data_IF_625290897600
#
_entry.id   IF_625290897600
#
_cell.length_a   1.000
_cell.length_b   1.000
_cell.length_c   1.000
_cell.angle_alpha   90.00
_cell.angle_beta   90.00
_cell.angle_gamma   90.00
#
_symmetry.space_group_name_H-M   'P 1'
#
loop_
_entity.id
_entity.type
_entity.pdbx_description
1 polymer ?
#
# COMPACT_ATOMS: atom_id res chain seq x y z
N UNK A 1 8.87 -12.03 -0.46
CA UNK A 1 7.92 -11.73 -1.35
C UNK A 1 8.84 -10.65 -2.09
N UNK A 2 8.99 -10.56 -3.13
CA UNK A 2 9.95 -9.14 -3.74
C UNK A 2 9.19 -8.49 -4.56
N UNK A 3 8.65 -7.51 -4.43
CA UNK A 3 7.95 -6.55 -4.82
C UNK A 3 8.79 -5.76 -6.05
N UNK A 4 8.38 -5.90 -7.11
CA UNK A 4 9.85 -5.17 -8.19
C UNK A 4 8.73 -4.12 -9.16
N UNK A 5 9.06 -3.16 -9.80
CA UNK A 5 8.58 -1.79 -10.48
C UNK A 5 9.49 -2.30 -11.87
N UNK A 6 8.70 -2.23 -12.80
CA UNK A 6 9.13 -2.02 -14.44
C UNK A 6 9.43 -0.78 -14.57
N UNK A 7 10.41 -0.07 -14.82
CA UNK A 7 11.04 1.08 -14.53
C UNK A 7 10.12 1.76 -16.13
N UNK A 8 10.43 1.01 -17.33
CA UNK A 8 9.51 1.14 -18.19
C UNK A 8 8.70 2.02 -18.58
N UNK A 9 7.82 0.90 -17.47
CA UNK A 9 6.06 1.35 -17.28
C UNK A 9 5.90 2.58 -16.48
N UNK A 10 6.88 2.99 -15.86
CA UNK A 10 6.87 4.19 -14.99
C UNK A 10 7.05 5.75 -15.60
N UNK A 11 6.25 6.14 -15.92
CA UNK A 11 6.49 7.41 -16.99
C UNK A 11 5.46 8.35 -16.19
N UNK A 12 5.86 9.72 -16.65
CA UNK A 12 4.64 10.86 -16.15
C UNK A 12 4.50 11.63 -17.44
N UNK A 13 3.35 12.75 -17.73
CA UNK A 13 3.88 13.54 -18.28
C UNK A 13 4.59 15.04 -17.72
N UNK A 14 4.99 15.59 -18.89
CA UNK A 14 6.43 16.50 -18.50
C UNK A 14 5.61 17.78 -17.32
N UNK A 15 4.08 18.07 -17.32
CA UNK A 15 3.41 18.94 -16.99
C UNK A 15 2.77 18.74 -15.64
N UNK A 16 2.97 17.24 -15.16
CA UNK A 16 2.90 15.97 -14.26
C UNK A 16 4.15 15.74 -13.29
N UNK A 17 5.15 16.30 -13.68
CA UNK A 17 6.15 15.83 -13.00
C UNK A 17 6.47 17.29 -11.86
N UNK A 18 5.10 17.15 -10.70
CA UNK A 18 5.42 18.39 -9.68
C UNK A 18 5.65 17.19 -8.53
N UNK A 19 6.30 18.40 -7.19
CA UNK A 19 6.47 17.70 -6.00
C UNK A 19 5.22 17.02 -5.49
N UNK A 20 3.76 17.56 -5.74
CA UNK A 20 2.80 17.28 -5.77
C UNK A 20 2.10 15.82 -6.13
N UNK A 21 2.26 15.89 -7.58
CA UNK A 21 2.18 14.62 -8.32
C UNK A 21 3.04 13.66 -7.95
N UNK A 22 4.04 14.05 -7.52
CA UNK A 22 5.47 12.83 -6.85
C UNK A 22 4.88 12.22 -5.51
N UNK A 23 4.17 12.56 -4.97
CA UNK A 23 4.04 12.89 -3.64
C UNK A 23 2.53 11.55 -3.78
N UNK A 24 1.51 11.85 -4.77
CA UNK A 24 0.60 11.11 -4.85
C UNK A 24 1.32 9.60 -5.13
N UNK A 25 1.87 9.02 -6.47
CA UNK A 25 2.67 8.29 -6.59
C UNK A 25 3.26 7.95 -5.66
N UNK A 26 4.26 8.15 -4.65
CA UNK A 26 4.69 7.58 -3.78
C UNK A 26 3.33 6.71 -2.47
N UNK A 27 2.38 7.48 -2.46
CA UNK A 27 1.67 6.88 -1.38
C UNK A 27 0.84 5.74 -1.82
N UNK A 28 0.93 5.65 -3.50
CA UNK A 28 0.62 4.01 -3.96
C UNK A 28 1.64 2.74 -3.32
N UNK A 29 3.31 3.16 -2.92
CA UNK A 29 4.29 2.35 -2.55
C UNK A 29 3.85 2.32 -1.33
N UNK A 30 3.76 3.56 -0.26
CA UNK A 30 3.28 3.00 0.73
C UNK A 30 1.74 2.64 0.92
N UNK A 31 0.95 2.31 0.74
CA UNK A 31 -0.34 1.75 0.48
C UNK A 31 0.39 0.32 0.78
N UNK A 32 0.45 0.24 -0.22
CA UNK A 32 1.46 -1.69 -0.59
C UNK A 32 2.41 -2.12 0.56
N UNK A 33 3.25 -1.23 1.07
CA UNK A 33 3.87 -1.58 2.67
C UNK A 33 3.16 -1.70 3.36
N UNK A 34 1.57 -1.01 3.56
CA UNK A 34 1.00 -0.72 5.03
C UNK A 34 0.61 -2.08 5.17
N UNK A 35 0.10 -2.38 3.65
CA UNK A 35 -0.90 -4.12 3.33
C UNK A 35 0.10 -4.93 3.55
N UNK A 36 1.08 -5.36 3.00
CA UNK A 36 2.70 -5.49 3.40
C UNK A 36 2.77 -6.35 5.26
N UNK A 37 3.06 -5.05 6.04
CA UNK A 37 3.10 -5.16 7.12
C UNK A 37 1.76 -5.56 7.97
N UNK A 38 0.75 -5.19 7.62
CA UNK A 38 -0.76 -5.75 8.14
C UNK A 38 -1.04 -7.58 7.82
N UNK A 39 -0.45 -8.10 6.81
CA UNK A 39 -0.10 -9.46 6.62
C UNK A 39 0.95 -9.91 7.34
N UNK A 40 1.85 -9.74 7.70
CA UNK A 40 3.16 -10.13 8.23
C UNK A 40 2.35 -9.96 9.98
N UNK A 41 1.98 -9.20 10.31
CA UNK A 41 1.53 -9.52 11.89
C UNK A 41 0.08 -10.10 11.72
N UNK A 42 -0.77 -10.39 11.04
CA UNK A 42 -1.33 -11.74 10.80
C UNK A 42 -0.99 -12.92 11.01
N UNK A 43 0.10 -13.13 9.88
CA UNK A 43 0.30 -14.42 10.24
C UNK A 43 1.42 -14.94 11.19
N UNK A 44 1.83 -13.32 11.79
CA UNK A 44 2.75 -14.25 13.08
C UNK A 44 2.03 -14.04 14.05
N UNK A 45 0.99 -13.98 14.27
CA UNK A 45 0.19 -14.23 15.53
C UNK A 45 -1.06 -15.49 15.02
N UNK A 46 -0.80 -16.23 14.24
CA UNK A 46 -1.44 -17.37 13.90
C UNK A 46 -0.86 -18.21 14.27
N UNK A 47 -1.63 -19.28 14.71
CA UNK A 47 -0.48 -20.47 14.95
C UNK A 47 -1.10 -21.61 13.79
N UNK A 48 0.11 -21.34 12.89
CA UNK A 48 -0.05 -21.98 11.75
C UNK A 48 0.46 -23.72 12.07
N UNK A 49 -0.51 -24.51 11.97
CA UNK A 49 -0.66 -26.17 11.95
C UNK A 49 0.64 -26.26 10.48
N UNK A 50 1.38 -27.58 10.77
CA UNK A 50 2.71 -27.58 9.50
C UNK A 50 1.47 -28.35 8.75
N UNK A 51 0.36 -28.97 8.59
CA UNK A 51 0.17 -29.97 7.63
C UNK A 51 -1.16 -28.64 6.94
N UNK A 52 -1.44 -27.60 7.22
CA UNK A 52 -2.08 -26.85 6.86
C UNK A 52 -1.55 -25.00 6.56
N UNK A 53 -0.06 -25.22 6.81
CA UNK A 53 0.56 -24.11 6.59
C UNK A 53 0.45 -23.32 4.93
N UNK A 54 0.28 -24.00 4.10
CA UNK A 54 0.76 -23.47 2.25
C UNK A 54 -0.79 -22.84 2.29
N UNK A 55 -1.73 -23.64 2.33
CA UNK A 55 -3.17 -23.23 2.22
C UNK A 55 -3.84 -21.63 3.20
N UNK A 56 -2.90 -22.06 4.10
CA UNK A 56 -3.48 -20.53 4.95
C UNK A 56 -2.68 -19.83 4.55
N UNK A 57 -1.69 -19.94 4.04
CA UNK A 57 -0.65 -18.19 3.71
C UNK A 57 -1.20 -18.08 2.24
N UNK A 58 -1.18 -19.41 1.32
CA UNK A 58 -2.03 -18.21 0.11
C UNK A 58 -3.41 -17.69 0.66
N UNK A 59 -4.20 -18.39 1.26
CA UNK A 59 -5.28 -17.63 1.67
C UNK A 59 -5.25 -15.67 2.22
N UNK A 60 -4.23 -16.15 3.38
CA UNK A 60 -4.15 -14.62 3.90
C UNK A 60 -3.34 -13.60 2.80
N UNK A 61 -2.45 -14.22 1.91
CA UNK A 61 -2.22 -13.44 0.55
C UNK A 61 -3.23 -13.54 -0.13
N UNK A 62 -4.21 -13.85 -0.38
CA UNK A 62 -5.46 -13.47 -1.09
C UNK A 62 -6.15 -12.39 -0.85
N UNK A 63 -6.36 -12.12 0.20
CA UNK A 63 -6.82 -11.99 1.81
C UNK A 63 -5.88 -9.94 1.64
N UNK A 64 -4.95 -10.08 1.50
CA UNK A 64 -4.05 -9.36 1.74
C UNK A 64 -3.82 -8.31 -0.01
N UNK A 65 -4.15 -8.89 -0.83
CA UNK A 65 -3.66 -8.31 -2.19
C UNK A 65 -5.37 -7.66 -2.57
N UNK A 66 -6.46 -8.39 -2.06
CA UNK A 66 -7.86 -7.31 -2.16
C UNK A 66 -8.19 -6.46 -1.38
N UNK A 67 -7.48 -6.79 -0.20
CA UNK A 67 -7.07 -5.32 0.90
C UNK A 67 -6.30 -4.29 0.32
N UNK A 68 -4.82 -4.38 -0.82
CA UNK A 68 -4.20 -3.57 -1.05
C UNK A 68 -5.30 -3.18 -2.40
N UNK A 69 -5.81 -3.59 -3.20
CA UNK A 69 -6.57 -3.00 -4.71
C UNK A 69 -7.68 -2.00 -3.85
N UNK A 70 -8.87 -2.60 -3.24
CA UNK A 70 -9.98 -1.74 -2.45
C UNK A 70 -8.93 0.14 -1.84
N UNK A 71 -7.55 -0.27 -1.35
CA UNK A 71 -7.11 1.00 -0.56
C UNK A 71 -6.61 1.97 -1.61
N UNK A 72 -6.39 1.27 -2.70
CA UNK A 72 -5.98 1.80 -3.85
C UNK A 72 -7.27 2.69 -4.69
N UNK A 73 -7.85 1.74 -4.78
CA UNK A 73 -9.06 2.65 -5.05
C UNK A 73 -9.65 3.69 -4.55
N UNK A 74 -9.66 3.27 -2.99
CA UNK A 74 -9.95 4.28 -2.52
C UNK A 74 -9.48 5.29 -2.27
N UNK A 75 -7.78 5.74 -2.62
CA UNK A 75 -6.97 6.52 -2.10
C UNK A 75 -6.91 7.18 -3.43
N UNK A 76 -7.57 6.91 -4.64
CA UNK A 76 -8.13 7.20 -5.93
C UNK A 76 -9.29 8.33 -5.98
N UNK A 77 -9.88 7.58 -5.66
CA UNK A 77 -11.61 8.03 -5.54
C UNK A 77 -11.50 9.08 -4.90
N UNK A 78 -10.70 8.83 -3.42
CA UNK A 78 -11.11 9.93 -2.60
C UNK A 78 -10.16 11.17 -2.85
N UNK A 79 -9.00 11.17 -3.72
CA UNK A 79 -8.12 11.93 -3.93
C UNK A 79 -8.19 12.76 -5.44
N UNK A 80 -9.21 12.09 -5.48
CA UNK A 80 -9.62 12.44 -7.19
C UNK A 80 -8.70 12.30 -8.42
N UNK A 81 -7.78 11.01 -7.92
CA UNK A 81 -6.83 10.60 -8.79
C UNK A 81 -5.91 11.58 -9.04
N UNK A 82 -5.30 12.13 -7.48
CA UNK A 82 -4.18 12.98 -7.16
C UNK A 82 -4.55 14.57 -7.51
N UNK A 83 -5.60 14.89 -7.08
CA UNK A 83 -6.22 16.27 -7.90
C UNK A 83 -6.87 16.88 -6.57
N UNK A 84 -6.76 16.62 -5.40
CA UNK A 84 -7.51 16.94 -4.18
C UNK A 84 -6.50 16.84 -3.07
N UNK A 85 -5.57 18.40 -3.08
CA UNK A 85 -4.65 18.52 -1.82
C UNK A 85 -4.89 18.46 -0.32
N UNK A 86 -6.09 18.82 -0.07
CA UNK A 86 -6.61 18.00 1.05
C UNK A 86 -6.77 16.68 1.36
N UNK A 87 -7.76 15.82 0.58
CA UNK A 87 -7.40 14.35 0.79
C UNK A 87 -6.12 13.83 0.46
N UNK A 88 -5.28 14.46 -0.40
CA UNK A 88 -4.24 13.71 -0.25
C UNK A 88 -3.54 13.82 1.52
N UNK A 89 -3.59 15.16 1.89
CA UNK A 89 -2.83 15.59 2.91
C UNK A 89 -3.65 14.55 4.18
N UNK A 90 -4.87 14.40 3.66
CA UNK A 90 -5.39 13.08 5.33
C UNK A 90 -5.09 11.96 4.92
N UNK A 91 -4.88 10.97 3.72
CA UNK A 91 -4.10 10.23 3.67
C UNK A 91 -2.61 9.77 3.75
N UNK A 92 -2.07 11.12 3.37
CA UNK A 92 -0.45 11.27 4.39
C UNK A 92 -0.34 11.08 5.37
N UNK A 93 -1.32 11.59 6.54
CA UNK A 93 -1.14 11.61 7.65
C UNK A 93 -1.66 9.94 8.26
N UNK A 94 -2.31 10.07 7.51
CA UNK A 94 -3.09 8.24 7.84
C UNK A 94 -2.33 7.21 7.52
N UNK A 95 -1.96 7.31 6.49
CA UNK A 95 -0.65 6.56 6.24
C UNK A 95 0.50 6.31 6.80
N UNK A 96 1.58 7.58 7.46
CA UNK A 96 2.21 7.43 8.11
C UNK A 96 2.20 7.08 9.17
N UNK A 97 0.99 7.55 10.33
CA UNK A 97 0.54 7.07 11.44
C UNK A 97 0.90 5.55 11.69
N UNK A 98 -0.39 5.02 10.39
CA UNK A 98 -0.27 3.41 10.51
C UNK A 98 0.77 2.81 10.23
N UNK A 99 2.47 3.29 9.40
CA UNK A 99 3.04 2.84 8.80
C UNK A 99 4.28 2.46 10.63
N UNK A 100 3.67 4.04 11.22
CA UNK A 100 4.63 3.80 11.83
C UNK A 100 4.54 2.98 13.56
N UNK A 101 3.17 2.77 13.95
CA UNK A 101 2.47 1.84 14.34
C UNK A 101 3.01 0.26 14.25
N UNK A 102 3.70 0.19 12.71
CA UNK A 102 4.29 -1.17 12.64
C UNK A 102 5.95 -0.70 12.57
N UNK A 103 6.47 0.50 13.33
CA UNK A 103 8.04 0.49 13.56
C UNK A 103 8.61 0.75 11.87
N UNK A 104 8.19 0.95 11.28
CA UNK A 104 8.27 1.47 9.74
C UNK A 104 8.07 3.28 9.66
N UNK A 105 9.67 3.59 9.60
CA UNK A 105 10.18 5.49 9.29
C UNK A 105 9.80 5.12 7.54
N UNK A 106 8.81 6.41 7.38
CA UNK A 106 9.03 7.10 5.99
C UNK A 106 10.34 7.85 5.90
#
# INVERSE_FOLDING_TARGET
MKTFVVRSSSWVADHARTPYTLNHEQRHFDVVKLVVERFKHRIRQDTLSVDYYAGHLQHQYLLSYQEMNRMQEQYDGETGNGTNDAAQARWNERITKELQAFGVAQ
#
